data_IF_898328573814
#
_entry.id   IF_898328573814
#
_cell.length_a   1.000
_cell.length_b   1.000
_cell.length_c   1.000
_cell.angle_alpha   90.00
_cell.angle_beta   90.00
_cell.angle_gamma   90.00
#
_symmetry.space_group_name_H-M   'P 1'
#
loop_
_entity.id
_entity.type
_entity.pdbx_description
1 polymer ?
#
# COMPACT_ATOMS: atom_id res chain seq x y z
N UNK A 1 37.52 2.44 -5.48
CA UNK A 1 38.11 2.49 -4.40
C UNK A 1 39.66 3.72 -4.54
N UNK A 2 39.67 4.61 -4.39
CA UNK A 2 40.73 5.29 -4.28
C UNK A 2 42.31 5.02 -3.88
N UNK A 3 42.39 3.43 -3.57
CA UNK A 3 43.02 2.49 -3.58
C UNK A 3 43.86 2.17 -4.78
N UNK A 4 42.92 2.10 -6.00
CA UNK A 4 43.91 1.25 -6.80
C UNK A 4 44.16 2.08 -8.54
N UNK A 5 44.42 3.49 -7.50
CA UNK A 5 45.14 4.58 -8.76
C UNK A 5 46.59 4.89 -7.35
N UNK A 6 47.61 4.30 -7.49
CA UNK A 6 48.65 4.39 -6.27
C UNK A 6 49.62 5.91 -7.93
N UNK A 7 48.69 6.58 -8.74
CA UNK A 7 49.57 7.68 -8.94
C UNK A 7 50.14 9.04 -8.60
N UNK A 8 51.29 9.47 -8.48
CA UNK A 8 51.89 10.31 -7.80
C UNK A 8 51.88 11.55 -6.89
N UNK A 9 50.03 11.61 -7.68
CA UNK A 9 49.27 12.56 -6.94
C UNK A 9 47.89 12.18 -6.51
N UNK A 10 47.97 12.78 -5.32
CA UNK A 10 47.12 12.06 -4.58
C UNK A 10 45.80 13.22 -4.32
N UNK A 11 45.05 12.89 -5.48
CA UNK A 11 43.73 13.64 -5.67
C UNK A 11 42.64 14.35 -4.88
N UNK A 12 43.14 15.29 -3.55
CA UNK A 12 42.65 15.63 -2.68
C UNK A 12 41.03 16.28 -2.83
N UNK A 13 40.32 15.63 -2.34
CA UNK A 13 38.55 15.48 -2.81
C UNK A 13 38.23 16.47 -1.31
N UNK A 14 37.67 17.98 -1.27
CA UNK A 14 37.62 18.65 -0.61
C UNK A 14 36.23 19.05 -0.45
N UNK A 15 34.94 18.19 0.94
CA UNK A 15 33.65 18.59 0.91
C UNK A 15 33.25 20.03 0.43
N UNK A 16 32.32 20.60 0.56
CA UNK A 16 31.92 21.62 0.28
C UNK A 16 30.98 22.25 2.26
N UNK A 17 31.57 23.53 2.11
CA UNK A 17 31.22 23.81 3.92
C UNK A 17 29.51 23.75 4.13
N UNK A 18 28.88 23.60 3.06
CA UNK A 18 27.31 23.09 3.16
C UNK A 18 26.95 21.46 2.92
N UNK A 19 28.19 20.65 2.62
CA UNK A 19 28.21 19.11 2.17
C UNK A 19 27.17 18.15 3.39
N UNK A 20 26.36 18.23 3.15
CA UNK A 20 26.28 16.75 4.07
C UNK A 20 25.13 15.49 3.34
N UNK A 21 25.73 14.44 4.28
CA UNK A 21 25.05 13.25 3.64
C UNK A 21 24.34 12.73 4.47
N UNK A 22 22.99 12.59 3.46
CA UNK A 22 21.72 12.13 4.04
C UNK A 22 21.77 10.48 3.62
N UNK A 23 21.53 9.44 4.35
CA UNK A 23 21.30 8.07 4.31
C UNK A 23 19.89 7.57 4.81
N UNK A 24 19.24 6.68 4.29
CA UNK A 24 18.51 5.72 4.54
C UNK A 24 18.59 4.65 5.20
N UNK A 25 18.12 3.81 5.79
CA UNK A 25 18.11 2.55 6.25
C UNK A 25 17.27 1.97 6.40
N UNK A 26 16.79 0.05 6.30
CA UNK A 26 15.52 -0.29 6.91
C UNK A 26 15.54 -0.45 8.40
N UNK A 27 14.98 -0.74 8.72
CA UNK A 27 14.72 -1.19 10.45
C UNK A 27 15.40 -2.43 10.27
N UNK A 28 16.06 -2.84 11.11
CA UNK A 28 17.17 -4.06 11.41
C UNK A 28 16.27 -4.98 11.84
N UNK A 29 16.18 -6.36 12.17
CA UNK A 29 15.21 -7.07 12.50
C UNK A 29 14.40 -7.62 10.96
N UNK A 30 14.54 -7.44 9.82
CA UNK A 30 14.28 -8.45 8.64
C UNK A 30 15.47 -9.24 8.50
N UNK A 31 14.84 -10.07 7.81
CA UNK A 31 15.76 -11.22 7.60
C UNK A 31 16.73 -10.92 6.54
N UNK A 32 18.23 -11.18 6.60
CA UNK A 32 19.31 -10.62 5.48
C UNK A 32 19.61 -9.17 6.05
N UNK A 33 18.97 -8.06 6.54
CA UNK A 33 18.99 -7.11 7.22
C UNK A 33 20.67 -6.68 8.54
N UNK A 34 21.56 -6.40 7.82
CA UNK A 34 23.04 -6.14 9.06
C UNK A 34 22.55 -4.73 10.02
N UNK A 35 22.54 -4.55 11.25
CA UNK A 35 22.52 -3.04 12.29
C UNK A 35 23.54 -2.48 11.42
N UNK A 36 23.75 -1.56 11.41
CA UNK A 36 25.54 -0.39 11.54
C UNK A 36 25.54 -1.13 12.67
N UNK A 37 27.24 -0.64 12.90
CA UNK A 37 27.75 -0.97 13.82
C UNK A 37 27.55 0.51 14.51
N UNK A 38 27.87 0.29 16.05
CA UNK A 38 28.04 1.68 16.94
C UNK A 38 28.70 2.86 16.51
N UNK A 39 29.74 2.48 15.72
CA UNK A 39 30.78 3.24 16.11
C UNK A 39 30.43 3.76 14.50
N UNK A 40 29.33 3.38 13.30
CA UNK A 40 29.09 4.06 12.29
C UNK A 40 27.62 5.06 12.66
N UNK A 41 27.10 4.04 13.58
CA UNK A 41 26.17 4.98 14.08
C UNK A 41 25.92 6.25 15.17
N UNK A 42 27.28 6.37 15.69
CA UNK A 42 27.40 7.41 16.48
C UNK A 42 28.18 8.40 15.41
N UNK A 43 28.44 8.38 14.11
CA UNK A 43 28.90 9.36 13.41
C UNK A 43 27.13 10.10 12.56
N UNK A 44 26.22 9.84 12.70
CA UNK A 44 25.30 10.25 11.83
C UNK A 44 24.03 10.88 13.15
N UNK A 45 23.18 11.91 13.13
CA UNK A 45 22.31 12.21 13.45
C UNK A 45 21.43 11.37 13.16
N UNK A 46 20.33 9.94 13.99
CA UNK A 46 19.54 9.47 13.53
C UNK A 46 18.50 10.03 13.81
N UNK A 47 17.57 9.60 12.39
CA UNK A 47 15.55 10.30 12.79
C UNK A 47 14.91 8.99 11.98
N UNK A 48 14.17 8.34 13.67
CA UNK A 48 13.54 7.37 13.84
C UNK A 48 11.67 7.91 12.93
N UNK A 49 11.57 7.43 12.25
CA UNK A 49 10.39 7.44 10.99
C UNK A 49 9.20 6.82 11.39
N UNK A 50 8.01 7.18 12.40
CA UNK A 50 7.13 5.47 12.61
C UNK A 50 6.10 6.06 11.29
N UNK A 51 5.50 4.84 11.49
CA UNK A 51 4.57 4.43 10.52
C UNK A 51 3.35 5.14 9.96
N UNK A 52 2.68 5.73 9.23
CA UNK A 52 1.69 6.55 8.64
C UNK A 52 0.68 5.43 9.52
N UNK A 53 -0.04 6.13 10.24
CA UNK A 53 -1.63 5.17 10.92
C UNK A 53 -2.33 6.12 11.07
N UNK A 54 -2.37 7.46 11.03
CA UNK A 54 -2.86 8.33 11.39
C UNK A 54 -4.13 8.41 10.41
N UNK A 55 -5.74 8.39 10.42
CA UNK A 55 -6.58 8.11 9.32
C UNK A 55 -6.79 9.38 8.59
N UNK A 56 -6.89 10.65 9.30
CA UNK A 56 -6.71 11.47 8.27
C UNK A 56 -5.96 11.95 7.64
N UNK A 57 -5.01 11.53 8.00
CA UNK A 57 -3.43 11.45 7.05
C UNK A 57 -3.47 10.53 5.93
N UNK A 58 -3.94 9.03 6.17
CA UNK A 58 -4.33 8.40 5.36
C UNK A 58 -5.28 8.62 4.14
N UNK A 59 -6.49 9.16 4.69
CA UNK A 59 -7.42 10.17 4.07
C UNK A 59 -7.22 11.33 3.12
N UNK A 60 -6.18 12.46 3.39
CA UNK A 60 -5.68 12.87 2.62
C UNK A 60 -4.64 12.22 1.48
N UNK A 61 -3.98 11.31 1.52
CA UNK A 61 -2.98 10.51 0.75
C UNK A 61 -3.87 9.72 -0.34
N UNK A 62 -4.94 9.67 -0.03
CA UNK A 62 -5.74 9.01 -1.00
C UNK A 62 -6.29 9.85 -1.76
N UNK A 63 -7.03 10.82 -1.25
CA UNK A 63 -7.85 12.05 -1.83
C UNK A 63 -6.58 12.83 -3.16
N UNK A 64 -5.55 13.52 -2.45
CA UNK A 64 -4.42 13.84 -2.86
C UNK A 64 -3.73 12.99 -4.07
N UNK A 65 -3.82 11.87 -4.03
CA UNK A 65 -3.51 10.90 -5.24
C UNK A 65 -4.68 10.82 -6.57
N UNK A 66 -5.90 11.14 -6.08
CA UNK A 66 -6.78 10.82 -7.23
C UNK A 66 -7.50 11.47 -7.97
N UNK A 67 -6.56 12.33 -9.20
CA UNK A 67 -6.26 13.03 -9.85
C UNK A 67 -7.45 13.31 -10.58
N UNK A 68 -8.61 12.61 -10.96
CA UNK A 68 -9.60 12.84 -12.42
C UNK A 68 -10.46 13.62 -11.12
N UNK A 69 -10.93 13.29 -10.24
CA UNK A 69 -11.66 13.58 -9.28
C UNK A 69 -12.76 15.46 -8.90
N UNK A 70 -11.73 16.11 -9.84
CA UNK A 70 -11.97 17.48 -9.38
C UNK A 70 -13.15 18.31 -9.91
N UNK A 71 -14.09 17.94 -10.14
CA UNK A 71 -15.45 18.45 -10.48
C UNK A 71 -16.10 18.40 -9.13
N UNK A 72 -17.10 19.47 -8.87
CA UNK A 72 -18.04 19.24 -7.56
C UNK A 72 -19.32 17.89 -7.56
N UNK A 73 -19.22 17.64 -8.25
CA UNK A 73 -20.75 16.53 -8.45
C UNK A 73 -19.97 15.10 -8.26
N UNK A 74 -18.63 15.31 -8.49
CA UNK A 74 -17.66 13.85 -8.07
C UNK A 74 -17.17 13.65 -6.90
N UNK A 75 -16.93 14.78 -6.48
CA UNK A 75 -16.37 14.63 -5.04
C UNK A 75 -17.09 14.07 -3.88
N UNK A 76 -18.21 14.42 -3.56
CA UNK A 76 -19.39 13.38 -2.81
C UNK A 76 -19.00 12.10 -3.27
N UNK A 77 -18.88 11.35 -3.91
CA UNK A 77 -18.59 9.76 -4.21
C UNK A 77 -17.36 9.65 -3.88
N UNK A 78 -15.94 10.53 -4.63
CA UNK A 78 -14.88 10.08 -4.27
C UNK A 78 -15.08 9.93 -2.76
N UNK A 79 -15.51 10.79 -2.08
CA UNK A 79 -15.43 11.02 -0.24
C UNK A 79 -15.80 9.44 0.26
N UNK A 80 -17.02 9.16 -0.65
CA UNK A 80 -17.51 7.80 0.07
C UNK A 80 -17.16 6.84 -0.53
N UNK A 81 -15.89 6.66 -1.37
CA UNK A 81 -15.20 6.09 -1.89
C UNK A 81 -13.92 5.35 -1.01
N UNK A 82 -13.24 6.83 -1.18
CA UNK A 82 -12.32 6.91 0.37
C UNK A 82 -12.61 6.37 1.50
N UNK A 83 -13.18 6.78 2.10
CA UNK A 83 -14.08 6.35 3.34
C UNK A 83 -14.54 5.27 3.73
N UNK A 84 -14.57 4.42 2.58
CA UNK A 84 -15.01 2.66 2.37
C UNK A 84 -13.38 2.41 2.70
N UNK A 85 -12.51 3.10 1.54
CA UNK A 85 -10.91 2.47 1.94
C UNK A 85 -10.40 2.73 3.18
N UNK A 86 -10.56 3.44 3.69
CA UNK A 86 -9.87 3.98 4.60
C UNK A 86 -10.30 3.26 6.20
N UNK A 87 -11.79 3.06 5.97
CA UNK A 87 -12.70 1.74 6.98
C UNK A 87 -12.40 0.90 6.97
N UNK A 88 -12.05 0.24 5.82
CA UNK A 88 -11.02 -0.80 5.38
C UNK A 88 -9.94 -1.31 6.25
N UNK A 89 -9.53 -0.23 5.75
CA UNK A 89 -7.94 -0.30 6.00
C UNK A 89 -7.59 -0.54 8.15
N UNK A 90 -8.36 0.12 8.65
CA UNK A 90 -8.91 0.56 9.96
C UNK A 90 -9.15 -0.98 10.20
N UNK A 91 -10.66 -1.36 9.89
CA UNK A 91 -11.28 -2.27 10.19
C UNK A 91 -10.06 -3.69 9.91
N UNK A 92 -9.92 -3.88 9.01
CA UNK A 92 -8.87 -4.69 8.46
C UNK A 92 -7.28 -5.38 9.34
N UNK A 93 -7.24 -4.06 9.65
CA UNK A 93 -5.45 -4.02 10.37
C UNK A 93 -6.10 -4.35 11.98
N UNK A 94 -7.27 -4.14 12.78
CA UNK A 94 -7.76 -4.79 13.80
C UNK A 94 -7.87 -6.23 13.84
N UNK A 95 -8.02 -6.25 12.57
CA UNK A 95 -8.36 -8.25 12.51
C UNK A 95 -7.21 -9.13 13.00
N UNK A 96 -6.13 -8.37 12.29
CA UNK A 96 -4.83 -9.04 12.95
C UNK A 96 -4.70 -10.59 12.21
N UNK A 97 -4.67 -10.55 10.59
CA UNK A 97 -4.71 -11.79 10.02
C UNK A 97 -3.28 -12.69 9.70
N UNK A 98 -2.69 -12.15 10.54
CA UNK A 98 -1.19 -12.05 10.04
C UNK A 98 -0.54 -11.40 9.01
N UNK A 99 -1.25 -10.61 8.27
CA UNK A 99 -0.61 -9.18 7.38
C UNK A 99 -1.27 -8.28 8.19
N UNK A 100 -0.44 -7.11 8.04
CA UNK A 100 -0.97 -5.82 8.15
C UNK A 100 -0.77 -5.16 6.87
N UNK A 101 -2.22 -4.19 6.76
CA UNK A 101 -1.79 -3.24 5.59
C UNK A 101 -0.95 -1.85 6.05
N UNK A 102 -0.40 -1.82 5.25
CA UNK A 102 1.18 -0.51 4.94
C UNK A 102 0.58 0.62 3.88
N UNK A 103 0.74 1.95 4.35
CA UNK A 103 0.85 3.27 3.16
C UNK A 103 0.63 2.55 1.79
N UNK A 104 2.18 1.43 1.49
CA UNK A 104 2.21 1.35 0.47
C UNK A 104 0.84 0.47 -0.55
N UNK A 105 0.42 -0.32 0.45
CA UNK A 105 -0.83 -0.91 -0.13
C UNK A 105 -1.75 0.02 -0.61
N UNK A 106 -2.27 1.07 0.63
CA UNK A 106 -3.17 1.97 0.12
C UNK A 106 -2.71 2.80 -0.96
N UNK A 107 -1.52 3.28 -1.26
CA UNK A 107 -1.37 3.77 -2.44
C UNK A 107 -1.55 2.89 -3.73
N UNK A 108 -0.92 1.57 -3.48
CA UNK A 108 -1.16 0.68 -4.86
C UNK A 108 -2.63 0.49 -4.78
N UNK A 109 -3.79 0.27 -3.81
CA UNK A 109 -5.32 0.24 -4.36
C UNK A 109 -5.47 1.68 -4.89
N UNK A 110 -5.35 2.54 -4.59
CA UNK A 110 -5.76 3.77 -5.41
C UNK A 110 -5.38 4.16 -6.31
N UNK A 111 -3.81 3.88 -6.62
CA UNK A 111 -3.39 3.57 -8.12
C UNK A 111 -4.07 2.76 -9.50
N UNK A 112 -4.51 1.61 -8.10
CA UNK A 112 -5.80 0.88 -9.00
C UNK A 112 -6.82 1.41 -9.53
N UNK A 113 -7.50 2.10 -8.23
CA UNK A 113 -8.85 2.84 -8.96
C UNK A 113 -8.62 4.15 -9.55
N UNK A 114 -7.73 4.66 -9.37
CA UNK A 114 -7.61 6.07 -10.16
C UNK A 114 -7.78 5.45 -11.43
N UNK A 115 -7.13 4.65 -12.50
CA UNK A 115 -7.17 3.75 -13.55
C UNK A 115 -7.79 3.66 -14.15
N UNK A 116 -8.74 2.59 -13.03
CA UNK A 116 -9.88 1.71 -13.18
C UNK A 116 -11.33 1.98 -13.57
N UNK A 117 -11.52 3.18 -12.67
CA UNK A 117 -12.70 3.30 -12.18
C UNK A 117 -13.77 3.96 -13.48
N UNK A 118 -13.17 4.73 -15.02
CA UNK A 118 -13.97 4.90 -16.11
C UNK A 118 -14.88 3.95 -16.72
N UNK A 119 -13.98 2.79 -16.47
CA UNK A 119 -14.09 1.61 -17.29
C UNK A 119 -14.75 0.52 -16.72
N UNK A 120 -14.59 0.53 -15.47
CA UNK A 120 -15.66 -0.38 -14.50
C UNK A 120 -16.65 0.60 -13.57
N UNK A 121 -16.67 1.35 -13.71
CA UNK A 121 -17.44 2.04 -12.66
C UNK A 121 -16.72 2.07 -10.88
N UNK A 122 -16.81 2.93 -10.23
CA UNK A 122 -16.09 2.98 -9.03
C UNK A 122 -16.31 2.30 -8.07
N UNK A 123 -17.74 1.39 -7.51
CA UNK A 123 -18.15 0.99 -6.78
C UNK A 123 -17.31 -0.82 -7.48
N UNK A 124 -17.43 -0.78 -8.87
CA UNK A 124 -16.67 -1.87 -8.86
C UNK A 124 -14.79 -2.16 -8.87
N UNK A 125 -14.48 -0.31 -9.04
CA UNK A 125 -13.08 -0.57 -9.04
C UNK A 125 -12.56 -0.61 -7.71
N UNK A 126 -13.14 -0.02 -6.67
CA UNK A 126 -12.98 0.02 -5.41
C UNK A 126 -13.11 -1.56 -4.79
N UNK A 127 -13.61 -2.51 -5.38
CA UNK A 127 -13.52 -4.09 -4.69
C UNK A 127 -12.54 -5.05 -6.14
N UNK A 128 -12.95 -4.69 -6.91
CA UNK A 128 -11.52 -5.16 -7.97
C UNK A 128 -9.93 -4.88 -7.31
N UNK A 129 -9.91 -3.27 -7.03
CA UNK A 129 -8.68 -3.13 -6.48
C UNK A 129 -8.55 -3.83 -5.14
N UNK A 130 -9.61 -3.90 -4.58
CA UNK A 130 -9.10 -4.75 -2.86
C UNK A 130 -8.72 -5.84 -3.18
N UNK A 131 -9.54 -6.58 -3.85
CA UNK A 131 -9.19 -8.20 -3.85
C UNK A 131 -7.44 -8.17 -4.66
N UNK A 132 -7.28 -7.20 -5.55
CA UNK A 132 -6.18 -7.54 -6.87
C UNK A 132 -5.20 -7.20 -5.81
N UNK A 133 -5.04 -6.36 -4.86
CA UNK A 133 -3.91 -5.83 -4.60
C UNK A 133 -3.64 -6.08 -2.88
N UNK A 134 -4.60 -6.31 -2.49
CA UNK A 134 -4.38 -6.35 -0.85
C UNK A 134 -4.94 -7.87 -0.66
N UNK A 135 -5.98 -8.97 -1.43
CA UNK A 135 -6.44 -10.07 -0.39
C UNK A 135 -5.83 -11.32 -1.43
N UNK A 136 -6.18 -11.04 -2.58
CA UNK A 136 -5.17 -12.26 -3.02
C UNK A 136 -3.75 -13.04 -3.22
N UNK A 137 -3.16 -12.11 -2.13
CA UNK A 137 -1.58 -12.78 -1.85
C UNK A 137 -2.24 -13.60 -0.40
N UNK A 138 -3.41 -13.59 0.47
CA UNK A 138 -3.43 -13.61 1.68
C UNK A 138 -2.95 -14.95 2.25
N UNK A 139 -2.41 -15.82 1.14
CA UNK A 139 -2.07 -17.43 1.37
C UNK A 139 -0.71 -17.21 0.93
N UNK A 140 0.19 -16.08 0.44
CA UNK A 140 1.56 -16.17 0.71
C UNK A 140 2.17 -15.55 1.55
N UNK A 141 3.07 -16.43 1.97
CA UNK A 141 3.97 -16.11 3.42
C UNK A 141 3.11 -15.85 4.46
N UNK A 142 1.55 -15.98 4.92
CA UNK A 142 1.44 -15.82 5.81
C UNK A 142 1.20 -16.81 7.03
N UNK A 143 0.93 -17.67 6.51
CA UNK A 143 0.31 -19.14 7.23
C UNK A 143 -0.67 -19.73 7.30
N UNK A 144 -1.63 -18.71 6.72
CA UNK A 144 -2.89 -18.76 6.56
C UNK A 144 -3.59 -20.21 5.70
N UNK A 145 -4.43 -20.92 6.00
CA UNK A 145 -4.84 -21.86 5.32
C UNK A 145 -5.93 -21.56 4.10
N UNK A 146 -5.90 -22.17 2.88
CA UNK A 146 -6.88 -21.85 1.60
C UNK A 146 -7.86 -21.91 1.78
N UNK A 147 -8.38 -22.28 2.96
CA UNK A 147 -9.95 -22.31 3.90
C UNK A 147 -10.10 -20.96 4.33
N UNK A 148 -9.25 -20.82 5.33
CA UNK A 148 -9.72 -19.49 6.60
C UNK A 148 -9.11 -17.99 5.55
N UNK A 149 -8.53 -18.03 4.54
CA UNK A 149 -7.91 -17.23 3.52
C UNK A 149 -9.33 -16.50 2.71
N UNK A 150 -9.87 -18.23 2.29
CA UNK A 150 -11.14 -17.60 1.66
C UNK A 150 -12.70 -17.69 2.33
N UNK A 151 -12.84 -17.88 3.40
CA UNK A 151 -13.55 -16.97 4.45
C UNK A 151 -12.95 -15.41 5.06
N UNK A 152 -12.22 -15.38 5.29
CA UNK A 152 -11.56 -13.60 5.20
C UNK A 152 -11.70 -13.31 3.90
N UNK A 153 -11.90 -13.57 3.10
CA UNK A 153 -11.94 -12.62 1.92
C UNK A 153 -13.58 -12.66 1.51
N UNK A 154 -14.12 -13.13 2.00
CA UNK A 154 -15.84 -13.10 1.76
C UNK A 154 -16.28 -12.18 3.09
N UNK A 155 -15.54 -12.19 3.92
CA UNK A 155 -15.67 -10.81 5.10
C UNK A 155 -15.15 -9.83 4.92
N UNK A 156 -14.02 -9.53 3.64
CA UNK A 156 -13.65 -8.68 3.59
C UNK A 156 -14.48 -7.90 2.54
N UNK A 157 -15.33 -8.81 1.82
CA UNK A 157 -16.14 -8.20 0.62
C UNK A 157 -17.22 -7.72 1.32
N UNK A 158 -17.91 -8.68 2.33
CA UNK A 158 -19.37 -8.13 3.42
C UNK A 158 -19.36 -6.63 3.95
N UNK A 159 -18.09 -6.26 4.57
CA UNK A 159 -17.81 -5.38 5.14
C UNK A 159 -18.25 -3.95 4.10
N UNK A 160 -16.84 -4.77 2.49
CA UNK A 160 -17.03 -3.06 1.74
C UNK A 160 -18.34 -2.71 1.01
N UNK A 161 -19.19 -4.25 0.83
CA UNK A 161 -20.46 -3.61 0.22
C UNK A 161 -21.36 -2.62 1.60
N UNK A 162 -21.39 -2.87 2.98
CA UNK A 162 -21.59 -2.51 3.71
C UNK A 162 -21.91 -1.18 3.68
N UNK A 163 -20.09 -0.57 3.38
CA UNK A 163 -19.54 0.26 3.20
C UNK A 163 -20.19 1.53 2.04
N UNK A 164 -20.19 0.56 1.04
CA UNK A 164 -20.61 1.26 -0.38
C UNK A 164 -22.30 1.54 -0.35
N UNK A 165 -23.20 0.99 1.24
CA UNK A 165 -24.30 1.03 0.89
C UNK A 165 -24.72 0.27 -0.71
N UNK A 166 -24.21 -0.44 -0.73
CA UNK A 166 -25.24 -1.25 -2.29
C UNK A 166 -25.66 -2.53 -2.27
N UNK A 167 -26.19 -2.77 -2.59
CA UNK A 167 -27.29 -4.17 -2.97
C UNK A 167 -26.53 -5.65 -3.24
N UNK A 168 -27.00 -6.48 -2.60
CA UNK A 168 -26.13 -7.77 -3.08
C UNK A 168 -26.33 -8.45 -4.97
N UNK A 169 -27.07 -7.33 -5.56
CA UNK A 169 -27.16 -7.97 -7.05
C UNK A 169 -25.43 -7.47 -7.66
N UNK A 170 -25.32 -6.71 -7.25
CA UNK A 170 -23.88 -5.77 -7.55
C UNK A 170 -22.57 -7.23 -7.00
N UNK A 171 -22.99 -7.20 -5.92
CA UNK A 171 -21.84 -8.63 -5.13
C UNK A 171 -22.01 -10.19 -6.09
N UNK A 172 -23.37 -9.99 -6.58
CA UNK A 172 -23.36 -11.67 -7.62
C UNK A 172 -22.36 -11.13 -8.79
N UNK A 173 -22.42 -9.77 -9.61
CA UNK A 173 -21.95 -9.58 -10.52
C UNK A 173 -20.30 -9.53 -10.56
N UNK A 174 -19.95 -8.74 -9.51
CA UNK A 174 -19.07 -8.59 -9.33
C UNK A 174 -18.30 -10.12 -8.70
N UNK A 175 -18.41 -11.17 -8.43
CA UNK A 175 -17.80 -12.43 -7.82
C UNK A 175 -18.06 -13.11 -8.70
N UNK A 176 -19.03 -12.77 -9.79
CA UNK A 176 -19.29 -13.41 -11.36
C UNK A 176 -17.85 -13.21 -12.19
N UNK A 177 -17.81 -11.88 -12.07
CA UNK A 177 -16.71 -10.92 -13.08
C UNK A 177 -15.22 -11.15 -12.60
N UNK A 178 -15.06 -11.53 -11.25
CA UNK A 178 -13.39 -12.39 -10.92
C UNK A 178 -13.43 -13.23 -10.57
N UNK A 179 -14.17 -13.84 -10.81
CA UNK A 179 -13.96 -15.46 -11.08
C UNK A 179 -14.02 -15.81 -12.75
N UNK A 180 -14.51 -14.60 -13.34
CA UNK A 180 -14.13 -14.58 -15.03
C UNK A 180 -12.54 -14.19 -15.41
N UNK A 181 -12.41 -12.90 -14.78
CA UNK A 181 -11.38 -12.19 -14.72
C UNK A 181 -10.11 -13.05 -14.86
N UNK A 182 -10.23 -13.95 -13.25
CA UNK A 182 -9.04 -14.89 -12.75
C UNK A 182 -8.86 -15.87 -14.27
N UNK A 183 -10.35 -16.25 -14.72
CA UNK A 183 -10.45 -16.99 -15.50
C UNK A 183 -9.52 -16.35 -17.02
N UNK A 184 -9.44 -14.99 -17.27
CA UNK A 184 -9.07 -14.60 -18.51
C UNK A 184 -7.26 -14.16 -18.60
N UNK A 185 -6.98 -13.82 -17.05
CA UNK A 185 -5.61 -13.35 -16.56
C UNK A 185 -4.78 -14.80 -15.98
N UNK A 186 -5.48 -15.99 -16.05
CA UNK A 186 -4.41 -17.42 -16.02
C UNK A 186 -4.24 -18.26 -17.75
N UNK A 187 -4.33 -17.09 -18.58
CA UNK A 187 -3.85 -17.68 -19.94
C UNK A 187 -2.58 -16.66 -20.28
#
# INVERSE_FOLDING_TARGET
>A
SLAEKGGPELEKVVAHPNFFVLATMNPGGDYGKKELSPALRNRFTEIWVPPVIDLDELQGIALERISKFKGPTYQERLLLIVNAMISFWEWFNKLHPGRMLTVRDLISWVGFFDITEESLGPEHALLHGAFLVLLDGLSLGTGISKRDAGELRERCLSFLLQKLRTNTDVTLEVIRRFNVLKLLLLV
#
